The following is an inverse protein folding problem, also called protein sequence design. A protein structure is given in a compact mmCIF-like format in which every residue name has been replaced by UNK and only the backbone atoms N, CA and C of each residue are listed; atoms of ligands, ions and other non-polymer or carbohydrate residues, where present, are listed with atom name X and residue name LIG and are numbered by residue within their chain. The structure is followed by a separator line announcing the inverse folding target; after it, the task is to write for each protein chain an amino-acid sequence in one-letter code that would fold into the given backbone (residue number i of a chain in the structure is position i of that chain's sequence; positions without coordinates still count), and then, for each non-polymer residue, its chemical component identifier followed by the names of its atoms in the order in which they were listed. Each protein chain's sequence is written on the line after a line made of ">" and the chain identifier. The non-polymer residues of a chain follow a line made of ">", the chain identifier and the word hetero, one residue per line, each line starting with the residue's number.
data_IF_435096309768
#
_entry.id   IF_435096309768
#
_cell.length_a   1.000
_cell.length_b   1.000
_cell.length_c   1.000
_cell.angle_alpha   90.00
_cell.angle_beta   90.00
_cell.angle_gamma   90.00
#
_symmetry.space_group_name_H-M   'P 1'
#
loop_
_entity.id
_entity.type
_entity.pdbx_description
1 polymer ?
#
# COMPACT_ATOMS: atom_id res chain seq x y z
N UNK A 1 -22.85 -11.44 -39.91
CA UNK A 1 -22.66 -11.51 -38.68
C UNK A 1 -20.89 -11.61 -38.04
N UNK A 2 -20.15 -10.31 -37.83
CA UNK A 2 -18.94 -9.78 -38.02
C UNK A 2 -18.33 -10.23 -36.57
N UNK A 3 -17.83 -11.47 -36.36
CA UNK A 3 -17.46 -12.06 -35.13
C UNK A 3 -16.01 -11.41 -34.89
N UNK A 4 -15.46 -10.63 -35.78
CA UNK A 4 -14.01 -9.63 -35.17
C UNK A 4 -14.32 -8.30 -34.63
N UNK A 5 -15.39 -7.65 -34.52
CA UNK A 5 -15.22 -6.36 -33.95
C UNK A 5 -15.21 -6.61 -32.07
N UNK A 6 -15.97 -8.05 -32.17
CA UNK A 6 -16.22 -7.91 -30.02
C UNK A 6 -14.69 -8.36 -29.75
N UNK A 7 -13.85 -8.75 -30.36
CA UNK A 7 -12.56 -9.32 -29.71
C UNK A 7 -11.74 -7.94 -29.57
N UNK A 8 -11.47 -7.47 -30.64
CA UNK A 8 -10.62 -6.08 -30.69
C UNK A 8 -10.92 -5.17 -29.57
N UNK A 9 -12.13 -4.93 -29.20
CA UNK A 9 -12.56 -4.14 -27.94
C UNK A 9 -12.58 -4.54 -26.81
N UNK A 10 -12.42 -5.99 -26.48
CA UNK A 10 -12.14 -6.76 -25.50
C UNK A 10 -10.59 -6.70 -24.96
N UNK A 11 -9.57 -6.73 -25.82
CA UNK A 11 -8.31 -6.69 -25.66
C UNK A 11 -8.16 -5.10 -24.85
N UNK A 12 -8.15 -4.03 -26.08
CA UNK A 12 -8.22 -2.67 -25.63
C UNK A 12 -8.72 -1.88 -24.25
N UNK A 13 -9.61 -2.57 -23.38
CA UNK A 13 -10.16 -2.58 -22.30
C UNK A 13 -9.43 -2.88 -20.95
N UNK A 14 -8.70 -4.43 -21.18
CA UNK A 14 -8.22 -5.10 -20.26
C UNK A 14 -6.43 -3.97 -19.97
N UNK A 15 -5.88 -3.51 -21.14
CA UNK A 15 -4.97 -3.03 -21.13
C UNK A 15 -4.57 -1.91 -20.23
N UNK A 16 -6.15 -0.87 -20.32
CA UNK A 16 -6.35 0.01 -19.44
C UNK A 16 -6.48 -0.21 -17.60
N UNK A 17 -6.92 -1.10 -17.44
CA UNK A 17 -7.11 -1.67 -15.90
C UNK A 17 -5.89 -1.98 -15.52
N UNK A 18 -5.23 -3.12 -16.46
CA UNK A 18 -3.52 -3.09 -15.85
C UNK A 18 -3.04 -1.66 -15.73
N UNK A 19 -3.04 -0.62 -16.74
CA UNK A 19 -2.11 0.43 -16.73
C UNK A 19 -2.67 1.01 -15.48
N UNK A 20 -4.01 1.10 -14.72
CA UNK A 20 -4.49 2.05 -13.57
C UNK A 20 -3.53 1.23 -12.37
N UNK A 21 -3.83 -0.26 -12.61
CA UNK A 21 -3.48 -1.14 -11.35
C UNK A 21 -1.93 -0.87 -10.77
N UNK A 22 -0.84 -0.69 -12.16
CA UNK A 22 0.36 -0.34 -12.51
C UNK A 22 0.27 1.02 -11.60
N UNK A 23 -0.50 1.69 -12.26
CA UNK A 23 0.03 3.47 -11.08
C UNK A 23 -0.58 3.41 -9.77
N UNK A 24 -1.61 2.37 -8.95
CA UNK A 24 -1.98 2.60 -7.54
C UNK A 24 -0.34 2.10 -7.00
N UNK A 25 0.68 1.02 -7.86
CA UNK A 25 1.90 0.63 -7.00
C UNK A 25 2.62 1.88 -6.78
N UNK A 26 2.45 2.70 -8.03
CA UNK A 26 3.69 4.50 -7.99
C UNK A 26 2.74 5.35 -6.95
N UNK A 27 1.70 5.37 -6.51
CA UNK A 27 0.92 6.15 -5.91
C UNK A 27 1.40 5.24 -4.23
N UNK A 28 1.18 4.33 -4.17
CA UNK A 28 2.07 3.65 -2.76
C UNK A 28 3.57 4.10 -2.64
N UNK A 29 3.89 3.69 -3.65
CA UNK A 29 5.49 4.35 -3.50
C UNK A 29 5.89 5.39 -2.96
N UNK A 30 5.14 6.49 -3.91
CA UNK A 30 5.02 7.82 -3.32
C UNK A 30 4.93 7.97 -1.76
N UNK A 31 3.82 7.70 -1.53
CA UNK A 31 3.36 7.94 0.10
C UNK A 31 4.00 7.45 0.84
N UNK A 32 4.69 6.15 0.73
CA UNK A 32 5.99 5.50 1.33
C UNK A 32 7.34 6.14 1.41
N UNK A 33 7.49 7.13 0.67
CA UNK A 33 8.56 7.87 0.18
C UNK A 33 8.20 8.76 1.40
N UNK A 34 7.28 9.85 1.23
CA UNK A 34 6.85 10.72 1.83
C UNK A 34 6.69 10.34 3.59
N UNK A 35 6.09 8.93 3.95
CA UNK A 35 6.15 8.77 5.10
C UNK A 35 7.65 8.76 5.77
N UNK A 36 8.73 7.97 4.95
CA UNK A 36 10.32 7.78 5.08
C UNK A 36 10.84 9.25 5.35
N UNK A 37 10.14 10.34 4.67
CA UNK A 37 11.13 11.73 5.09
C UNK A 37 10.88 12.42 5.70
N UNK A 38 8.75 12.56 6.51
CA UNK A 38 8.69 12.89 6.77
C UNK A 38 7.90 12.24 8.88
N UNK A 39 8.25 11.32 8.91
CA UNK A 39 8.13 10.80 9.99
C UNK A 39 8.93 10.70 10.21
N UNK A 40 9.18 11.03 11.51
CA UNK A 40 10.69 11.01 12.09
C UNK A 40 10.34 9.88 13.23
N UNK A 41 9.21 9.51 13.67
CA UNK A 41 8.96 8.33 14.81
C UNK A 41 9.68 7.00 14.35
N UNK A 42 9.65 6.86 12.95
CA UNK A 42 10.21 5.39 12.57
C UNK A 42 11.90 5.67 12.33
N UNK A 43 11.95 6.85 12.82
CA UNK A 43 14.06 6.50 13.51
C UNK A 43 14.34 6.49 14.83
N UNK A 44 12.95 6.10 15.34
CA UNK A 44 13.22 5.25 17.05
C UNK A 44 12.50 4.23 17.18
N UNK A 45 12.24 3.49 17.61
CA UNK A 45 11.14 2.49 18.62
C UNK A 45 10.02 3.46 19.08
N UNK A 46 9.31 4.02 18.61
CA UNK A 46 8.42 5.66 18.81
C UNK A 46 9.10 5.82 20.79
N UNK A 47 10.07 6.68 20.18
CA UNK A 47 10.77 7.10 21.55
C UNK A 47 11.07 5.92 22.60
N UNK A 48 10.92 4.47 22.49
CA UNK A 48 11.33 3.52 23.56
C UNK A 48 12.90 3.15 23.60
N UNK A 49 13.37 3.50 22.36
CA UNK A 49 14.87 2.85 22.07
C UNK A 49 15.53 3.73 21.49
N UNK A 50 17.31 3.90 21.80
CA UNK A 50 17.76 5.24 20.70
C UNK A 50 17.53 4.50 19.36
N UNK A 51 18.15 5.72 18.54
CA UNK A 51 17.57 5.61 16.98
C UNK A 51 18.02 4.29 16.49
N UNK A 52 16.82 3.43 16.09
CA UNK A 52 16.84 2.35 15.25
C UNK A 52 15.92 2.42 14.04
N UNK A 53 16.52 2.27 13.05
CA UNK A 53 16.09 2.22 11.80
C UNK A 53 15.34 1.21 11.17
N UNK A 54 15.23 -0.09 11.98
CA UNK A 54 14.48 -1.15 11.29
C UNK A 54 13.15 -1.03 11.06
N UNK A 55 11.74 -0.18 11.45
CA UNK A 55 11.09 0.15 10.91
C UNK A 55 11.07 0.60 9.82
N UNK A 56 12.27 1.79 9.75
CA UNK A 56 12.41 2.50 8.91
C UNK A 56 12.83 2.18 7.16
N UNK A 57 13.55 1.27 7.26
CA UNK A 57 14.36 0.19 6.78
C UNK A 57 13.37 -1.35 6.05
N UNK A 58 12.59 -1.30 6.58
CA UNK A 58 11.22 -2.43 6.63
C UNK A 58 10.33 -1.34 5.69
N UNK A 59 9.96 -0.42 5.35
CA UNK A 59 9.39 0.31 4.98
C UNK A 59 9.42 0.87 3.83
N UNK A 60 10.85 1.07 3.72
CA UNK A 60 11.51 1.17 2.51
C UNK A 60 11.99 0.06 1.86
N UNK A 61 12.04 -0.74 2.10
CA UNK A 61 12.21 -2.23 1.39
C UNK A 61 10.54 -2.59 0.54
N UNK A 62 9.24 -2.22 1.54
CA UNK A 62 8.00 -2.30 0.88
C UNK A 62 7.51 -1.13 -0.39
N UNK A 63 8.23 0.28 0.38
CA UNK A 63 8.52 0.88 -1.25
C UNK A 63 9.14 0.21 -2.56
N UNK A 64 10.02 -0.44 -2.32
CA UNK A 64 11.17 -0.42 -3.38
C UNK A 64 10.29 -1.94 -4.04
N UNK A 65 9.58 -2.55 -3.44
CA UNK A 65 8.85 -3.28 -4.14
C UNK A 65 7.65 -2.73 -4.50
N UNK A 66 6.58 -2.34 -3.99
CA UNK A 66 5.96 -0.74 -4.87
C UNK A 66 6.23 -0.61 -6.18
N UNK A 67 7.55 -0.32 -6.48
CA UNK A 67 8.09 0.76 -7.82
C UNK A 67 8.85 -0.56 -8.47
N UNK A 68 8.92 -1.40 -8.33
CA UNK A 68 9.32 -2.83 -8.99
C UNK A 68 8.12 -3.35 -9.78
N UNK A 69 7.44 -3.60 -8.81
CA UNK A 69 5.83 -4.19 -9.00
C UNK A 69 5.15 -3.37 -10.01
N UNK A 70 4.99 -1.35 -10.01
CA UNK A 70 4.56 -0.48 -11.15
C UNK A 70 5.53 -0.71 -12.27
N UNK A 71 6.50 -1.01 -12.33
CA UNK A 71 7.64 -0.88 -13.63
C UNK A 71 7.19 -2.43 -14.30
N UNK A 72 6.76 -3.15 -13.56
CA UNK A 72 6.87 -4.73 -13.77
C UNK A 72 5.38 -5.00 -14.42
N UNK A 73 4.51 -4.55 -13.57
CA UNK A 73 2.81 -4.64 -14.71
C UNK A 73 2.83 -3.69 -15.78
N UNK A 74 3.41 -2.52 -15.53
CA UNK A 74 3.17 -1.77 -16.90
C UNK A 74 4.22 -1.95 -17.82
N UNK A 75 5.48 -2.89 -18.05
CA UNK A 75 6.07 -3.19 -18.67
C UNK A 75 5.29 -4.82 -19.49
N UNK A 76 5.35 -5.70 -18.53
CA UNK A 76 5.03 -7.07 -18.40
C UNK A 76 3.40 -7.51 -19.00
N UNK A 77 2.62 -7.03 -18.55
CA UNK A 77 1.47 -6.78 -18.54
C UNK A 77 0.23 -8.44 -19.10
N UNK A 78 0.64 -9.42 -17.84
CA UNK A 78 0.50 -10.80 -18.17
C UNK A 78 -0.35 -10.95 -17.40
N UNK A 79 -1.35 -11.99 -17.13
CA UNK A 79 -1.91 -11.95 -16.62
C UNK A 79 -1.59 -13.20 -14.73
N UNK A 80 -0.70 -13.66 -15.16
CA UNK A 80 -0.11 -14.10 -13.75
C UNK A 80 0.89 -12.99 -13.07
N UNK A 81 1.08 -11.93 -14.11
CA UNK A 81 2.03 -10.89 -13.16
C UNK A 81 0.71 -10.12 -12.31
N UNK A 82 -0.22 -9.76 -13.34
CA UNK A 82 -1.44 -9.09 -12.60
C UNK A 82 -1.78 -9.64 -10.69
N UNK A 83 -2.10 -11.29 -10.92
CA UNK A 83 -2.11 -12.09 -10.17
C UNK A 83 -0.80 -12.15 -9.19
N UNK A 84 0.23 -11.91 -9.41
CA UNK A 84 1.42 -11.65 -8.46
C UNK A 84 1.17 -10.10 -7.59
N UNK A 85 1.10 -9.28 -8.44
CA UNK A 85 0.44 -7.76 -7.74
C UNK A 85 -0.77 -7.86 -6.82
N UNK A 86 -1.55 -8.73 -6.94
CA UNK A 86 -2.76 -8.56 -6.50
C UNK A 86 -2.65 -9.31 -5.16
N UNK A 87 -1.63 -10.27 -4.88
CA UNK A 87 -0.86 -11.05 -3.80
C UNK A 87 -0.32 -10.10 -2.76
N UNK A 88 0.62 -9.45 -3.66
CA UNK A 88 1.46 -8.31 -2.81
C UNK A 88 0.31 -7.29 -2.46
N UNK A 89 -0.49 -6.82 -2.98
CA UNK A 89 -1.19 -5.94 -2.35
C UNK A 89 -1.95 -6.26 -0.84
N UNK A 90 -3.03 -7.86 -0.98
CA UNK A 90 -3.21 -8.34 -0.14
C UNK A 90 -2.15 -8.88 0.67
N UNK A 91 -1.31 -9.04 0.84
CA UNK A 91 0.20 -9.35 1.50
C UNK A 91 -0.05 -8.08 2.47
N UNK A 92 0.43 -6.89 1.84
CA UNK A 92 0.46 -5.56 2.75
C UNK A 92 -0.35 -4.90 3.05
N UNK A 93 -2.02 -5.10 3.12
CA UNK A 93 -2.84 -4.74 3.93
C UNK A 93 -3.44 -5.41 4.79
N UNK A 94 -3.02 -6.97 4.74
CA UNK A 94 -2.42 -7.71 5.91
C UNK A 94 -1.44 -6.96 7.32
N UNK A 95 -0.38 -6.78 6.78
CA UNK A 95 0.77 -6.89 7.17
C UNK A 95 0.39 -5.44 8.24
N UNK A 96 0.17 -4.47 7.58
CA UNK A 96 -0.32 -2.88 7.94
C UNK A 96 -1.20 -3.41 9.04
N UNK A 97 -2.55 -4.68 8.60
CA UNK A 97 -3.50 -4.95 10.04
C UNK A 97 -2.61 -5.31 11.17
N UNK A 98 -1.63 -6.10 10.81
CA UNK A 98 -0.67 -6.41 12.18
C UNK A 98 0.36 -6.03 12.75
N UNK A 99 0.88 -5.06 12.04
CA UNK A 99 1.80 -3.71 12.79
C UNK A 99 1.00 -2.88 13.60
N UNK A 100 -0.39 -2.35 13.33
CA UNK A 100 -1.16 -1.72 13.83
C UNK A 100 -1.87 -3.01 15.03
N UNK A 101 -2.24 -3.94 14.80
CA UNK A 101 -2.62 -4.88 16.25
C UNK A 101 -0.94 -4.66 17.08
N UNK A 102 -0.05 -4.85 16.71
CA UNK A 102 1.14 -4.83 17.45
C UNK A 102 1.75 -3.94 18.34
N UNK A 103 1.01 -2.56 17.78
CA UNK A 103 1.34 -1.31 18.13
C UNK A 103 0.34 -1.18 19.46
N UNK A 104 -1.10 -1.25 18.98
CA UNK A 104 -1.75 -1.60 19.80
C UNK A 104 -1.88 -2.08 20.98
N UNK A 105 -1.29 -3.05 20.93
CA UNK A 105 -1.17 -3.99 22.10
C UNK A 105 0.48 -3.21 22.73
N UNK A 106 1.16 -2.66 22.97
CA UNK A 106 2.60 -2.52 22.77
C UNK A 106 2.30 -0.81 23.67
N UNK A 107 0.99 -0.37 23.19
CA UNK A 107 1.36 1.18 24.12
C UNK A 107 -0.07 2.04 24.44
N UNK A 108 -1.49 1.00 24.29
CA UNK A 108 -2.67 1.61 25.01
C UNK A 108 -3.67 0.46 24.45
N UNK A 109 -4.20 -0.08 25.87
CA UNK A 109 -5.23 -1.35 25.11
C UNK A 109 -6.29 -1.45 23.92
N UNK A 110 -6.95 -1.91 23.42
CA UNK A 110 -7.53 -1.97 22.35
C UNK A 110 -9.10 -0.78 22.46
N UNK A 111 -9.36 0.25 22.50
CA UNK A 111 -10.09 0.95 22.61
C UNK A 111 -9.93 1.32 20.81
N UNK A 112 -11.27 1.77 20.53
CA UNK A 112 -11.26 2.08 18.89
C UNK A 112 -11.42 4.01 19.71
N UNK A 113 -11.26 4.80 20.26
CA UNK A 113 -11.33 5.73 20.77
C UNK A 113 -9.60 6.20 20.26
N UNK A 114 -8.27 5.06 20.58
CA UNK A 114 -6.68 5.09 20.90
C UNK A 114 -6.58 4.70 18.99
N UNK A 115 -7.24 4.51 18.36
CA UNK A 115 -7.45 4.14 16.81
C UNK A 115 -7.37 5.17 15.95
N UNK A 116 -8.72 5.89 16.30
CA UNK A 116 -9.17 7.34 15.84
C UNK A 116 -8.22 8.20 16.31
N UNK A 117 -7.68 8.22 17.62
CA UNK A 117 -6.79 9.45 17.87
C UNK A 117 -5.49 9.55 17.13
N UNK A 118 -4.84 8.38 17.39
CA UNK A 118 -3.78 7.81 15.85
C UNK A 118 -3.78 7.90 14.59
N UNK A 119 -5.24 7.74 14.04
CA UNK A 119 -5.92 8.13 12.40
C UNK A 119 -5.83 9.58 12.44
N UNK A 120 -6.94 10.19 13.75
CA UNK A 120 -7.05 11.47 13.51
C UNK A 120 -6.61 12.79 14.29
N UNK A 121 -5.23 12.61 14.66
CA UNK A 121 -4.14 13.73 15.07
C UNK A 121 -4.73 14.42 16.02
N UNK A 122 -5.33 14.40 17.36
CA UNK A 122 -5.00 15.13 18.58
C UNK A 122 -3.66 14.15 19.49
N UNK A 123 -2.17 14.64 19.04
CA UNK A 123 -1.07 13.92 20.13
C UNK A 123 -1.29 13.15 21.02
N UNK A 124 -1.72 12.32 21.12
CA UNK A 124 -1.49 11.17 22.59
C UNK A 124 -0.85 11.16 23.30
N UNK A 125 0.64 10.97 22.48
CA UNK A 125 2.16 10.81 23.18
C UNK A 125 2.73 12.70 23.60
N UNK A 126 2.97 11.98 24.28
CA UNK A 126 3.99 13.30 25.14
C UNK A 126 5.26 13.46 24.26
N UNK A 127 6.11 13.65 23.75
CA UNK A 127 7.19 13.63 22.88
C UNK A 127 7.36 12.88 21.77
N UNK A 128 6.29 12.16 21.10
CA UNK A 128 5.85 12.18 19.38
C UNK A 128 6.53 13.24 18.57
N UNK A 129 7.21 12.38 17.76
CA UNK A 129 8.63 13.06 16.89
C UNK A 129 7.15 14.03 15.83
N UNK A 130 7.22 15.10 14.71
CA UNK A 130 6.62 15.57 13.65
C UNK A 130 6.35 13.90 13.02
N UNK A 131 5.06 14.01 12.11
CA UNK A 131 4.41 12.83 11.15
C UNK A 131 3.41 13.43 10.62
N UNK A 132 3.02 13.18 9.38
CA UNK A 132 1.56 14.09 8.30
C UNK A 132 0.84 12.66 9.32
N UNK A 133 -0.58 13.47 10.25
CA UNK A 133 -1.67 12.15 10.07
C UNK A 133 -1.89 11.88 8.60
N UNK A 134 -2.65 10.41 9.14
CA UNK A 134 -3.53 9.70 8.04
C UNK A 134 -2.45 9.21 6.72
N UNK A 135 -1.49 9.11 6.61
CA UNK A 135 -0.65 8.86 5.38
C UNK A 135 -0.66 7.58 5.37
N UNK A 136 -0.46 6.73 7.36
CA UNK A 136 -0.57 5.42 6.91
C UNK A 136 -2.15 4.99 6.27
N UNK A 137 -3.11 5.47 6.82
CA UNK A 137 -4.57 4.58 6.24
C UNK A 137 -4.24 5.26 5.14
N UNK A 138 -4.13 6.54 4.52
CA UNK A 138 -3.84 6.55 2.90
C UNK A 138 -3.37 5.49 2.46
N UNK A 139 -2.05 4.77 2.68
CA UNK A 139 -1.38 4.07 1.98
C UNK A 139 -2.20 2.83 2.15
N UNK A 140 -2.65 2.66 3.63
CA UNK A 140 -3.49 0.88 3.65
C UNK A 140 -5.18 1.41 2.46
N UNK A 141 -5.41 2.40 2.71
CA UNK A 141 -6.84 2.90 1.56
C UNK A 141 -6.36 2.44 0.13
N UNK A 142 -5.03 3.21 -0.71
CA UNK A 142 -5.28 2.66 -2.12
C UNK A 142 -4.23 1.12 -1.65
N UNK A 143 -3.83 0.57 -0.87
CA UNK A 143 -3.74 -1.38 -0.99
C UNK A 143 -5.16 -1.98 -1.64
N UNK A 144 -6.52 -1.13 -0.64
CA UNK A 144 -7.34 -1.89 -1.15
C UNK A 144 -7.71 -1.84 -2.05
N UNK A 145 -8.01 -0.65 -2.75
CA UNK A 145 -8.35 0.06 -4.28
C UNK A 145 -7.54 -1.07 -5.08
N UNK A 146 -6.15 -1.21 -4.88
CA UNK A 146 -5.29 -1.93 -5.48
C UNK A 146 -5.88 -3.42 -5.72
N UNK A 147 -6.02 -4.07 -4.77
CA UNK A 147 -6.94 -5.19 -4.79
C UNK A 147 -8.12 -5.19 -5.49
N UNK A 148 -8.66 -4.31 -5.83
CA UNK A 148 -10.28 -4.30 -6.66
C UNK A 148 -9.88 -4.40 -7.49
N UNK A 149 -9.31 -3.36 -7.42
CA UNK A 149 -8.78 -3.07 -9.48
C UNK A 149 -7.80 -3.77 -10.23
N UNK A 150 -7.05 -4.65 -9.07
CA UNK A 150 -6.27 -5.67 -9.43
C UNK A 150 -6.92 -7.37 -9.99
N UNK A 151 -8.00 -7.11 -9.27
CA UNK A 151 -8.97 -8.39 -9.29
C UNK A 151 -9.84 -8.21 -10.49
N UNK A 152 -10.03 -7.15 -11.00
CA UNK A 152 -10.74 -6.87 -11.80
C UNK A 152 -9.98 -7.10 -13.35
N UNK A 153 -9.20 -6.59 -13.38
CA UNK A 153 -8.39 -6.15 -14.21
C UNK A 153 -7.75 -7.88 -14.74
N UNK A 154 -7.50 -8.32 -13.73
CA UNK A 154 -7.16 -10.23 -13.82
C UNK A 154 -8.62 -10.93 -14.15
N UNK A 155 -9.97 -10.19 -13.98
CA UNK A 155 -11.07 -11.38 -14.45
C UNK A 155 -11.12 -11.05 -16.07
N UNK A 156 -10.42 -9.48 -16.43
CA UNK A 156 -10.46 -9.30 -18.02
C UNK A 156 -9.63 -9.92 -18.84
N UNK A 157 -8.64 -10.73 -18.56
CA UNK A 157 -7.53 -10.56 -18.93
C UNK A 157 -7.81 -12.10 -19.16
N UNK A 158 -7.42 -12.76 -20.73
CA UNK A 158 -7.22 -14.30 -21.17
C UNK A 158 -6.41 -14.99 -20.36
N UNK A 159 -6.76 -15.96 -20.33
CA UNK A 159 -5.80 -17.33 -19.38
C UNK A 159 -4.73 -17.86 -20.17
#
# INVERSE_FOLDING_TARGET
>A
MDKGEGMKNSAAGSDRFSAYFSLLFLIQFVITIVILLTDQNLQTDFGTVPKYFIHWYGLLVTGLVDIVAFIVLLVVRKRSMVGVGVGWAVFMAIFQIADIATYGMLNVGLSASSFAQYLFGVTKFKGALPYIPGLYDLLFAIYVIAIAVGLYAYRKMPS
#
